data_IF_794481023735
#
_entry.id   IF_794481023735
#
_cell.length_a   1.000
_cell.length_b   1.000
_cell.length_c   1.000
_cell.angle_alpha   90.00
_cell.angle_beta   90.00
_cell.angle_gamma   90.00
#
_symmetry.space_group_name_H-M   'P 1'
#
loop_
_entity.id
_entity.type
_entity.pdbx_description
1 polymer ?
#
# COMPACT_ATOMS: atom_id res chain seq x y z
N UNK A 1 22.35 -18.20 21.50
CA UNK A 1 21.81 -17.91 19.32
C UNK A 1 22.51 -16.85 19.11
N UNK A 2 23.75 -17.57 18.82
CA UNK A 2 24.68 -16.46 17.64
C UNK A 2 24.05 -16.83 16.41
N UNK A 3 23.06 -15.61 15.90
CA UNK A 3 22.78 -16.25 14.11
C UNK A 3 23.58 -15.77 13.46
N UNK A 4 24.38 -16.58 12.20
CA UNK A 4 25.82 -16.20 11.87
C UNK A 4 25.21 -14.71 10.59
N UNK A 5 26.82 -13.92 11.24
CA UNK A 5 26.68 -12.77 10.86
C UNK A 5 26.62 -12.49 9.36
N UNK A 6 26.07 -12.63 8.44
CA UNK A 6 26.14 -12.36 7.26
C UNK A 6 26.12 -10.79 7.05
N UNK A 7 27.07 -10.41 5.55
CA UNK A 7 26.86 -8.93 5.08
C UNK A 7 25.57 -9.39 3.93
N UNK A 8 25.07 -7.74 3.48
CA UNK A 8 23.70 -8.10 3.16
C UNK A 8 23.68 -8.52 1.83
N UNK A 9 24.79 -8.81 1.05
CA UNK A 9 25.54 -9.63 -0.25
C UNK A 9 25.16 -10.94 0.00
N UNK A 10 25.65 -11.55 0.90
CA UNK A 10 25.58 -13.25 1.03
C UNK A 10 24.37 -13.74 2.30
N UNK A 11 23.67 -12.32 2.49
CA UNK A 11 22.14 -12.63 3.10
C UNK A 11 21.32 -13.10 1.53
N UNK A 12 21.72 -12.15 0.59
CA UNK A 12 20.87 -12.18 -0.33
C UNK A 12 21.14 -13.10 -1.74
N UNK A 13 22.10 -13.97 -1.58
CA UNK A 13 22.84 -14.93 -2.43
C UNK A 13 22.07 -16.18 -1.77
N UNK A 14 22.17 -15.89 -0.37
CA UNK A 14 21.31 -17.32 0.54
C UNK A 14 19.91 -17.64 0.06
N UNK A 15 19.18 -16.27 0.40
CA UNK A 15 18.15 -16.21 -0.02
C UNK A 15 17.51 -16.66 -1.43
N UNK A 16 18.05 -16.34 -2.53
CA UNK A 16 18.22 -16.35 -3.79
C UNK A 16 17.85 -17.55 -4.25
N UNK A 17 19.11 -18.18 -3.31
CA UNK A 17 19.89 -19.68 -3.77
C UNK A 17 18.66 -20.23 -3.76
N UNK A 18 18.56 -19.89 -2.51
CA UNK A 18 16.77 -20.85 -1.99
C UNK A 18 15.52 -20.63 -2.62
N UNK A 19 15.16 -19.75 -2.61
CA UNK A 19 14.02 -19.50 -3.89
C UNK A 19 14.20 -19.98 -5.33
N UNK A 20 15.36 -19.89 -5.81
CA UNK A 20 15.69 -20.76 -7.11
C UNK A 20 15.57 -22.35 -6.65
N UNK A 21 15.90 -22.83 -5.93
CA UNK A 21 15.93 -24.38 -5.67
C UNK A 21 13.94 -24.62 -5.10
N UNK A 22 13.29 -23.60 -4.51
CA UNK A 22 11.96 -24.15 -4.67
C UNK A 22 11.42 -24.66 -5.98
N UNK A 23 11.71 -22.97 -6.68
CA UNK A 23 11.03 -22.70 -7.93
C UNK A 23 9.48 -21.85 -7.68
N UNK A 24 8.83 -22.23 -8.39
CA UNK A 24 7.56 -22.06 -8.58
C UNK A 24 6.26 -22.00 -7.27
N UNK A 25 6.84 -23.21 -6.73
CA UNK A 25 6.28 -23.59 -5.58
C UNK A 25 6.42 -23.05 -4.30
N UNK A 26 5.32 -21.77 -4.49
CA UNK A 26 5.08 -20.69 -3.22
C UNK A 26 5.13 -21.67 -1.75
N UNK A 27 4.36 -22.83 -2.22
CA UNK A 27 4.34 -24.08 -0.10
C UNK A 27 5.63 -24.30 -0.05
N UNK A 28 6.81 -24.57 -0.72
CA UNK A 28 7.69 -24.80 -1.02
C UNK A 28 8.48 -23.19 -0.12
N UNK A 29 8.41 -22.67 -1.37
CA UNK A 29 8.88 -21.00 -0.97
C UNK A 29 8.41 -20.80 0.79
N UNK A 30 7.32 -20.79 1.11
CA UNK A 30 6.82 -20.77 2.35
C UNK A 30 7.64 -21.46 3.31
N UNK A 31 7.68 -22.49 3.09
CA UNK A 31 8.87 -23.58 4.18
C UNK A 31 10.03 -23.06 4.02
N UNK A 32 10.71 -22.71 3.03
CA UNK A 32 12.13 -22.59 2.70
C UNK A 32 12.35 -21.34 3.96
N UNK A 33 11.36 -20.14 3.65
CA UNK A 33 11.64 -19.06 4.81
C UNK A 33 11.27 -19.76 5.96
N UNK A 34 10.31 -20.02 6.57
CA UNK A 34 10.26 -20.56 7.78
C UNK A 34 11.43 -21.21 8.47
N UNK A 35 11.96 -22.33 7.56
CA UNK A 35 13.51 -23.12 7.89
C UNK A 35 14.62 -22.25 7.82
N UNK A 36 15.07 -20.87 7.17
CA UNK A 36 15.73 -20.60 7.41
C UNK A 36 16.07 -19.46 7.60
N UNK A 37 14.65 -18.53 8.79
CA UNK A 37 14.46 -18.09 9.42
C UNK A 37 15.27 -17.94 10.86
N UNK A 38 15.40 -19.18 11.07
CA UNK A 38 16.56 -19.75 12.35
C UNK A 38 17.96 -19.71 11.96
N UNK A 39 18.30 -19.58 10.87
CA UNK A 39 19.94 -19.51 10.76
C UNK A 39 20.03 -18.00 10.07
N UNK A 40 19.37 -17.36 9.42
CA UNK A 40 19.38 -16.31 8.85
C UNK A 40 18.85 -15.08 9.61
N UNK A 41 19.47 -13.63 9.93
CA UNK A 41 19.19 -12.59 10.74
C UNK A 41 18.03 -11.46 10.13
N UNK A 42 16.81 -11.84 9.67
CA UNK A 42 15.65 -11.29 8.63
C UNK A 42 15.75 -10.04 9.78
N UNK A 43 15.79 -10.06 11.39
CA UNK A 43 15.49 -8.91 11.59
C UNK A 43 16.43 -7.66 10.95
N UNK A 44 17.64 -8.04 10.97
CA UNK A 44 18.80 -7.03 10.92
C UNK A 44 18.73 -6.86 8.98
N UNK A 45 18.22 -7.87 8.17
CA UNK A 45 18.01 -7.89 7.18
C UNK A 45 16.73 -7.71 5.75
N UNK A 46 15.86 -7.29 7.07
CA UNK A 46 14.33 -6.72 6.65
C UNK A 46 14.16 -6.50 5.13
N UNK A 47 14.74 -5.49 4.74
CA UNK A 47 14.37 -4.71 3.67
C UNK A 47 15.67 -4.94 2.37
N UNK A 48 16.51 -5.91 2.98
CA UNK A 48 16.83 -6.84 1.69
C UNK A 48 16.13 -8.04 0.89
N UNK A 49 15.83 -8.56 2.64
CA UNK A 49 14.37 -9.89 2.22
C UNK A 49 13.40 -9.63 1.25
N UNK A 50 12.24 -8.29 1.72
CA UNK A 50 11.33 -8.10 0.89
C UNK A 50 11.39 -7.12 -0.46
N UNK A 51 12.83 -6.08 -0.40
CA UNK A 51 13.62 -5.74 -2.15
C UNK A 51 13.10 -7.46 -2.79
N UNK A 52 13.89 -8.71 -2.07
CA UNK A 52 13.94 -10.21 -2.68
C UNK A 52 12.59 -10.65 -3.57
N UNK A 53 11.89 -11.07 -2.05
CA UNK A 53 10.69 -11.10 -2.48
C UNK A 53 9.61 -10.65 -3.15
N UNK A 54 10.06 -9.30 -3.06
CA UNK A 54 8.99 -8.46 -4.23
C UNK A 54 9.92 -8.12 -5.51
N UNK A 55 10.60 -7.90 -5.75
CA UNK A 55 10.92 -7.09 -7.61
C UNK A 55 12.39 -8.24 -7.39
N UNK A 56 12.90 -9.42 -6.50
CA UNK A 56 13.71 -10.46 -7.29
C UNK A 56 15.31 -10.47 -6.55
N UNK A 57 15.66 -9.03 -6.26
CA UNK A 57 16.69 -8.40 -5.95
C UNK A 57 16.92 -7.27 -5.67
N UNK A 58 17.96 -6.54 -4.39
CA UNK A 58 18.28 -5.15 -3.70
C UNK A 58 17.78 -4.34 -4.83
N UNK A 59 17.11 -3.75 -3.90
CA UNK A 59 16.57 -2.25 -4.93
C UNK A 59 17.56 -1.00 -4.40
N UNK A 60 18.04 0.16 -5.64
CA UNK A 60 18.77 0.79 -5.44
C UNK A 60 17.64 2.27 -4.91
N UNK A 61 18.38 3.00 -4.17
CA UNK A 61 17.54 4.34 -4.17
C UNK A 61 16.08 5.07 -5.45
N UNK A 62 15.04 4.71 -5.49
CA UNK A 62 14.42 4.85 -6.87
C UNK A 62 13.87 3.85 -8.00
N UNK A 63 14.24 2.44 -7.24
CA UNK A 63 13.39 1.50 -7.36
C UNK A 63 14.02 0.57 -8.64
N UNK A 64 15.30 0.45 -9.10
CA UNK A 64 15.85 0.02 -10.26
C UNK A 64 17.04 -1.08 -9.54
N UNK A 65 16.66 -2.06 -9.80
CA UNK A 65 17.34 -3.46 -9.11
C UNK A 65 19.20 -2.71 -9.04
N UNK A 66 19.50 -3.44 -8.06
CA UNK A 66 21.00 -3.05 -7.89
C UNK A 66 22.07 -3.47 -9.00
N UNK A 67 23.10 -3.07 -9.30
CA UNK A 67 23.65 -3.23 -10.32
C UNK A 67 24.45 -5.02 -10.06
N UNK A 68 24.76 -5.39 -8.75
CA UNK A 68 24.58 -6.58 -7.94
C UNK A 68 23.90 -7.59 -8.91
N UNK A 69 24.39 -8.58 -9.18
CA UNK A 69 24.02 -9.40 -10.43
C UNK A 69 22.79 -10.89 -9.43
N UNK A 70 23.03 -10.90 -8.38
CA UNK A 70 22.33 -11.80 -7.99
C UNK A 70 20.73 -11.65 -8.05
N UNK A 71 19.87 -11.87 -8.68
CA UNK A 71 18.09 -12.36 -8.68
C UNK A 71 17.86 -13.30 -8.96
N UNK A 72 16.57 -13.48 -8.32
CA UNK A 72 15.91 -14.42 -8.39
C UNK A 72 14.37 -14.50 -9.70
N UNK A 73 13.95 -15.40 -10.59
CA UNK A 73 12.97 -15.01 -11.71
C UNK A 73 11.45 -15.45 -10.45
N UNK A 74 11.48 -16.03 -9.05
CA UNK A 74 10.63 -16.83 -8.44
C UNK A 74 10.33 -15.52 -6.85
N UNK A 75 9.75 -14.68 -7.85
CA UNK A 75 9.32 -13.15 -7.13
C UNK A 75 8.03 -12.51 -7.60
N UNK A 76 7.32 -11.55 -6.83
CA UNK A 76 6.01 -11.07 -7.35
C UNK A 76 6.30 -10.72 -8.52
N UNK A 77 7.43 -9.56 -8.40
CA UNK A 77 7.68 -8.65 -10.47
C UNK A 77 8.01 -9.89 -11.28
N UNK A 78 8.02 -10.90 -11.17
CA UNK A 78 8.19 -11.70 -12.26
C UNK A 78 6.72 -12.64 -12.50
N UNK A 79 6.19 -12.86 -11.40
CA UNK A 79 4.88 -13.88 -11.39
C UNK A 79 3.89 -13.09 -12.27
N UNK A 80 2.71 -13.98 -12.35
CA UNK A 80 1.63 -13.83 -13.61
C UNK A 80 0.78 -12.77 -13.42
N UNK A 81 0.47 -11.73 -14.10
CA UNK A 81 -0.17 -10.58 -13.12
C UNK A 81 -1.96 -10.98 -12.96
N UNK A 82 -2.34 -12.04 -12.64
CA UNK A 82 -3.87 -12.55 -11.81
C UNK A 82 -4.10 -12.40 -10.00
N UNK A 83 -4.99 -12.26 -9.78
CA UNK A 83 -5.57 -12.46 -8.59
C UNK A 83 -5.52 -13.49 -7.54
N UNK A 84 -5.45 -14.82 -8.34
CA UNK A 84 -4.84 -16.00 -7.69
C UNK A 84 -3.56 -16.35 -7.37
N UNK A 85 -2.84 -15.67 -8.53
CA UNK A 85 -1.51 -15.86 -8.29
C UNK A 85 -0.61 -14.46 -7.40
N UNK A 86 -1.52 -13.55 -6.82
CA UNK A 86 -1.31 -12.90 -6.01
C UNK A 86 -1.63 -12.80 -4.77
N UNK A 87 -2.59 -13.74 -4.31
CA UNK A 87 -3.34 -14.38 -3.41
C UNK A 87 -2.04 -14.83 -2.64
N UNK A 88 -1.87 -16.42 -3.72
CA UNK A 88 -0.54 -17.01 -3.25
C UNK A 88 0.24 -16.93 -2.82
N UNK A 89 0.77 -15.25 -3.27
CA UNK A 89 1.94 -14.54 -2.82
C UNK A 89 2.05 -13.56 -1.55
N UNK A 90 0.54 -13.33 -1.21
CA UNK A 90 -0.14 -13.14 0.11
C UNK A 90 -0.30 -13.98 1.12
N UNK A 91 -0.36 -14.99 0.72
CA UNK A 91 -0.19 -16.01 1.88
C UNK A 91 1.34 -16.09 2.10
N UNK A 92 2.31 -16.62 1.05
CA UNK A 92 3.57 -16.47 1.80
C UNK A 92 4.05 -15.12 2.37
N UNK A 93 3.63 -14.08 2.24
CA UNK A 93 4.20 -13.21 3.14
C UNK A 93 3.22 -13.35 4.97
N UNK A 94 1.84 -13.63 4.52
CA UNK A 94 0.71 -13.73 5.95
C UNK A 94 1.56 -15.12 6.92
N UNK A 95 2.27 -15.91 6.09
CA UNK A 95 3.09 -17.27 6.76
C UNK A 95 4.19 -16.99 7.42
N UNK A 96 5.12 -15.92 6.57
CA UNK A 96 6.14 -14.69 7.12
C UNK A 96 6.05 -14.41 8.05
N UNK A 97 4.82 -13.51 8.10
CA UNK A 97 5.32 -12.27 8.73
C UNK A 97 4.38 -12.89 10.47
N UNK A 98 3.44 -13.92 10.30
CA UNK A 98 2.88 -14.55 11.14
C UNK A 98 3.92 -15.33 12.12
N UNK A 99 5.02 -15.68 11.77
CA UNK A 99 6.04 -16.62 11.94
C UNK A 99 6.87 -15.92 12.82
N UNK A 100 7.25 -14.87 12.33
CA UNK A 100 8.45 -13.60 12.50
C UNK A 100 7.89 -12.53 12.90
N UNK A 101 6.82 -12.20 13.61
CA UNK A 101 5.99 -11.31 14.33
C UNK A 101 6.95 -9.78 14.33
N UNK A 102 7.84 -9.63 14.42
CA UNK A 102 9.46 -8.55 14.46
C UNK A 102 9.11 -7.88 13.08
N UNK A 103 9.16 -8.62 12.26
CA UNK A 103 9.17 -7.89 10.70
C UNK A 103 8.08 -7.56 10.34
N UNK A 104 6.92 -7.46 10.98
CA UNK A 104 6.06 -6.99 10.67
C UNK A 104 5.90 -5.15 10.36
N UNK A 105 6.65 -4.34 11.15
CA UNK A 105 7.14 -3.46 11.46
C UNK A 105 8.07 -3.35 9.64
N UNK A 106 9.08 -3.97 9.80
CA UNK A 106 9.98 -3.15 8.31
C UNK A 106 8.84 -3.75 7.25
N UNK A 107 8.47 -4.59 7.33
CA UNK A 107 7.31 -5.36 6.32
C UNK A 107 6.82 -4.21 5.52
N UNK A 108 6.23 -3.11 6.69
CA UNK A 108 5.39 -2.20 6.56
C UNK A 108 5.86 -0.75 6.11
N UNK A 109 7.28 -0.49 6.55
CA UNK A 109 8.20 0.20 6.04
C UNK A 109 8.48 -0.06 4.65
N UNK A 110 8.89 -1.02 4.53
CA UNK A 110 9.53 -1.70 3.17
C UNK A 110 8.21 -1.39 1.73
N UNK A 111 7.14 -1.48 2.27
CA UNK A 111 5.82 -0.96 1.37
C UNK A 111 5.84 -0.21 1.02
N UNK A 112 6.05 1.01 2.60
CA UNK A 112 5.59 2.43 1.97
C UNK A 112 7.04 2.78 1.17
N UNK A 113 8.08 2.19 1.14
CA UNK A 113 9.23 3.03 0.14
C UNK A 113 9.19 2.34 -1.03
N UNK A 114 8.61 1.06 -1.39
CA UNK A 114 8.00 0.68 -2.70
C UNK A 114 7.13 1.33 -3.34
N UNK A 115 6.27 2.03 -2.85
CA UNK A 115 4.80 2.60 -3.09
C UNK A 115 5.75 4.32 -3.46
N UNK A 116 6.55 4.76 -2.78
CA UNK A 116 7.62 5.93 -3.39
C UNK A 116 8.38 5.32 -4.83
N UNK A 117 8.60 4.23 -4.95
CA UNK A 117 9.32 4.33 -6.04
C UNK A 117 8.74 3.94 -7.06
N UNK A 118 7.25 3.67 -7.33
CA UNK A 118 6.36 3.41 -8.27
C UNK A 118 6.77 3.70 -9.35
N UNK A 119 7.64 4.83 -9.80
CA UNK A 119 8.17 5.34 -11.08
C UNK A 119 9.11 4.58 -11.36
N UNK A 120 9.71 4.02 -10.77
CA UNK A 120 10.81 3.04 -11.51
C UNK A 120 10.56 2.05 -11.80
N UNK A 121 9.74 1.68 -11.59
CA UNK A 121 9.16 0.28 -12.06
C UNK A 121 8.08 -0.26 -13.26
N UNK A 122 8.28 -1.43 -13.79
CA UNK A 122 7.30 -1.28 -15.37
C UNK A 122 6.05 -0.85 -14.86
N UNK A 123 4.99 -1.19 -16.14
CA UNK A 123 3.04 -0.88 -15.32
C UNK A 123 2.51 -2.00 -14.98
N UNK A 124 3.22 -3.66 -15.36
CA UNK A 124 3.00 -4.76 -14.95
C UNK A 124 3.78 -4.58 -13.62
N UNK A 125 4.54 -4.46 -13.12
CA UNK A 125 5.31 -4.41 -11.66
C UNK A 125 4.20 -3.50 -10.83
N UNK A 126 3.74 -2.59 -11.27
CA UNK A 126 2.64 -1.59 -10.39
C UNK A 126 1.84 -2.27 -9.93
N UNK A 127 1.22 -3.08 -11.35
CA UNK A 127 -0.28 -3.81 -11.30
C UNK A 127 0.01 -4.99 -10.07
N UNK A 128 0.70 -5.68 -10.11
CA UNK A 128 1.19 -6.49 -9.31
C UNK A 128 1.22 -6.68 -7.73
N UNK A 129 2.21 -5.29 -7.63
CA UNK A 129 2.20 -4.59 -6.68
C UNK A 129 0.86 -3.66 -5.46
N UNK A 130 0.11 -3.39 -6.58
CA UNK A 130 -1.10 -2.48 -6.03
C UNK A 130 -1.97 -3.85 -5.71
N UNK A 131 -2.35 -5.09 -6.69
CA UNK A 131 -2.72 -6.15 -6.55
C UNK A 131 -2.45 -6.94 -4.93
N UNK A 132 -1.22 -6.90 -4.68
CA UNK A 132 -0.56 -7.55 -3.43
C UNK A 132 -1.16 -6.94 -2.80
N UNK A 133 -0.78 -5.31 -2.49
CA UNK A 133 -0.99 -4.45 -1.57
C UNK A 133 -2.58 -4.72 -0.98
N UNK A 134 -3.26 -4.53 -2.51
CA UNK A 134 -4.99 -4.59 -1.61
C UNK A 134 -4.80 -5.73 -0.86
N UNK A 135 -4.62 -7.50 -1.37
CA UNK A 135 -5.08 -8.51 -0.65
C UNK A 135 -4.34 -8.33 1.02
N UNK A 136 -3.12 -8.12 0.89
CA UNK A 136 -2.66 -7.61 2.32
C UNK A 136 -3.29 -6.92 3.34
N UNK A 137 -3.72 -5.66 2.90
CA UNK A 137 -4.54 -4.72 3.05
C UNK A 137 -6.01 -5.26 3.70
N UNK A 138 -6.17 -5.96 3.16
CA UNK A 138 -7.46 -7.17 3.36
C UNK A 138 -7.49 -8.18 4.16
N UNK A 139 -6.58 -8.49 4.24
CA UNK A 139 -5.77 -9.73 5.46
C UNK A 139 -5.45 -8.70 6.40
N UNK A 140 -5.57 -7.56 6.93
CA UNK A 140 -4.91 -6.68 7.85
C UNK A 140 -3.40 -7.30 8.11
N UNK A 141 -2.72 -7.72 6.62
CA UNK A 141 -0.96 -7.59 7.06
C UNK A 141 -0.36 -6.67 7.25
N UNK A 142 -1.15 -5.43 6.92
CA UNK A 142 -0.37 -4.05 6.44
C UNK A 142 -1.90 -3.02 6.98
N UNK A 143 -1.21 -1.86 7.35
CA UNK A 143 -1.91 -1.02 7.66
C UNK A 143 -2.48 -0.29 6.60
N UNK A 144 -3.67 0.50 6.46
CA UNK A 144 -3.72 1.11 5.53
C UNK A 144 -3.08 2.72 5.35
N UNK A 145 -2.01 3.03 6.88
CA UNK A 145 -1.60 4.12 6.74
C UNK A 145 -0.32 3.69 5.45
N UNK A 146 0.24 2.77 5.05
CA UNK A 146 0.98 3.04 3.47
C UNK A 146 0.36 3.87 2.77
N UNK A 147 -0.83 4.07 2.58
CA UNK A 147 -1.42 4.46 1.41
C UNK A 147 -1.12 6.14 1.53
N UNK A 148 -0.44 6.61 2.44
CA UNK A 148 0.48 7.95 2.59
C UNK A 148 1.16 8.31 1.49
N UNK A 149 1.87 6.68 0.92
CA UNK A 149 3.32 6.94 0.28
C UNK A 149 2.82 7.49 -1.31
N UNK A 150 1.51 6.94 -1.47
CA UNK A 150 0.74 7.63 -2.79
C UNK A 150 0.39 9.09 -2.96
N UNK A 151 0.48 9.90 -1.90
CA UNK A 151 0.56 11.06 -1.85
C UNK A 151 2.11 11.51 -2.30
N UNK A 152 2.66 11.26 -2.64
CA UNK A 152 3.91 11.77 -3.17
C UNK A 152 3.25 12.66 -3.99
N UNK A 153 3.90 13.88 -4.02
CA UNK A 153 3.88 14.71 -5.21
C UNK A 153 4.28 14.34 -6.50
N UNK A 154 5.18 13.97 -6.85
CA UNK A 154 5.37 13.41 -7.94
C UNK A 154 5.20 12.08 -8.49
N UNK A 155 4.45 11.70 -7.68
CA UNK A 155 3.60 10.41 -8.04
C UNK A 155 2.20 10.95 -8.76
N UNK A 156 1.32 11.73 -7.86
CA UNK A 156 0.07 12.48 -7.66
C UNK A 156 0.81 13.22 -9.32
N UNK A 157 1.45 14.05 -9.56
CA UNK A 157 1.68 15.12 -10.62
C UNK A 157 1.73 13.93 -12.01
N UNK A 158 1.91 13.20 -12.14
CA UNK A 158 1.93 12.17 -13.19
C UNK A 158 0.76 11.06 -13.57
N UNK A 159 0.28 10.99 -12.29
CA UNK A 159 -1.03 10.25 -12.28
C UNK A 159 -0.77 8.78 -12.36
N UNK A 160 0.21 8.89 -11.77
CA UNK A 160 0.54 7.35 -11.16
C UNK A 160 0.01 7.06 -9.94
N UNK A 161 -0.09 7.53 -8.53
CA UNK A 161 -0.80 7.39 -7.67
C UNK A 161 -1.99 6.83 -7.96
N UNK A 162 -3.21 7.53 -8.90
CA UNK A 162 -4.68 6.90 -9.34
C UNK A 162 -4.47 5.99 -10.15
N UNK A 163 -3.80 5.56 -11.10
CA UNK A 163 -3.68 4.64 -11.84
C UNK A 163 -3.41 3.61 -10.64
N UNK A 164 -2.20 3.47 -9.97
CA UNK A 164 -2.03 2.43 -9.16
C UNK A 164 -3.35 1.90 -7.78
N UNK A 165 -3.48 3.15 -7.53
CA UNK A 165 -5.03 3.22 -6.14
C UNK A 165 -6.44 1.94 -7.48
N UNK A 166 -6.61 2.68 -8.27
CA UNK A 166 -7.48 1.66 -8.88
C UNK A 166 -7.23 -0.03 -9.00
N UNK A 167 -6.00 -0.15 -9.21
CA UNK A 167 -5.96 -1.70 -9.34
C UNK A 167 -5.43 -2.33 -7.48
N UNK A 168 -5.01 -1.39 -6.69
CA UNK A 168 -5.14 -1.24 -5.24
C UNK A 168 -6.67 -1.37 -4.66
N UNK A 169 -7.33 -0.85 -5.33
CA UNK A 169 -9.01 -0.98 -4.55
C UNK A 169 -9.59 -1.94 -5.24
N UNK A 170 -9.67 -2.00 -6.44
CA UNK A 170 -10.15 -3.54 -6.90
C UNK A 170 -10.07 -4.52 -6.54
N UNK A 171 -8.39 -5.07 -6.07
CA UNK A 171 -8.05 -6.43 -4.97
C UNK A 171 -8.77 -6.25 -3.90
N UNK A 172 -8.60 -4.97 -3.32
CA UNK A 172 -9.03 -4.69 -1.67
C UNK A 172 -10.41 -5.26 -1.66
N UNK A 173 -10.79 -4.39 -2.85
CA UNK A 173 -12.48 -5.05 -2.61
C UNK A 173 -13.18 -6.60 -3.21
N UNK A 174 -12.18 -7.34 -4.02
CA UNK A 174 -12.58 -8.33 -4.20
C UNK A 174 -12.00 -9.28 -3.11
N UNK A 175 -11.60 -8.67 -2.06
CA UNK A 175 -11.03 -9.77 -0.61
C UNK A 175 -12.41 -9.34 0.68
N UNK A 176 -13.12 -8.14 0.63
CA UNK A 176 -13.75 -7.08 1.40
C UNK A 176 -14.63 -6.44 0.94
N UNK A 177 -15.60 -6.26 1.58
CA UNK A 177 -16.68 -5.19 1.49
C UNK A 177 -16.20 -4.14 1.72
N UNK A 178 -16.89 -3.29 1.21
CA UNK A 178 -16.63 -1.38 1.06
C UNK A 178 -17.09 -1.55 2.66
N UNK A 179 -17.64 -1.99 3.75
CA UNK A 179 -17.72 -1.76 5.18
C UNK A 179 -16.27 -1.47 5.62
N UNK A 180 -15.60 -2.98 5.39
CA UNK A 180 -14.27 -3.33 5.95
C UNK A 180 -13.65 -2.35 5.46
N UNK A 181 -13.53 -2.09 4.28
CA UNK A 181 -12.02 -1.02 3.53
C UNK A 181 -12.65 0.37 4.65
N UNK A 182 -13.77 0.58 4.73
CA UNK A 182 -13.98 1.81 4.94
C UNK A 182 -13.46 1.66 6.58
N UNK A 183 -14.06 0.72 7.03
CA UNK A 183 -13.08 0.82 8.70
C UNK A 183 -11.54 0.52 8.90
N UNK A 184 -10.93 0.32 7.83
CA UNK A 184 -9.61 -0.13 7.77
C UNK A 184 -9.16 1.46 7.55
N UNK A 185 -9.47 2.18 6.48
CA UNK A 185 -9.03 3.68 6.30
C UNK A 185 -9.57 4.83 7.29
N UNK A 186 -10.54 4.50 7.90
CA UNK A 186 -10.98 5.43 9.16
C UNK A 186 -10.16 5.42 10.36
N UNK A 187 -9.65 4.08 10.58
CA UNK A 187 -9.18 3.58 11.65
C UNK A 187 -7.80 4.56 11.62
N UNK A 188 -6.95 5.00 11.04
CA UNK A 188 -5.89 5.74 10.69
C UNK A 188 -6.07 7.13 9.80
N UNK A 189 -7.27 7.41 9.78
CA UNK A 189 -7.69 8.86 9.06
C UNK A 189 -7.11 8.84 7.24
N UNK A 190 -7.05 7.89 6.97
CA UNK A 190 -7.02 7.75 5.40
C UNK A 190 -8.18 7.82 4.54
N UNK A 191 -9.52 7.70 5.05
CA UNK A 191 -11.03 8.23 5.21
C UNK A 191 -10.97 9.60 4.19
N UNK A 192 -10.42 10.50 4.80
CA UNK A 192 -10.30 12.07 4.92
C UNK A 192 -9.27 12.00 3.96
N UNK A 193 -8.51 11.75 2.98
CA UNK A 193 -7.18 12.12 2.41
C UNK A 193 -7.17 11.56 0.78
N UNK A 194 -8.35 10.51 0.83
CA UNK A 194 -8.37 9.99 -0.56
C UNK A 194 -8.15 10.98 -1.79
N UNK A 195 -8.88 11.92 -2.05
CA UNK A 195 -8.37 13.49 -2.64
C UNK A 195 -6.84 13.60 -2.76
N UNK A 196 -6.09 13.41 -2.19
CA UNK A 196 -5.28 13.45 -2.27
C UNK A 196 -4.03 12.68 -3.16
N UNK A 197 -4.95 11.62 -3.87
CA UNK A 197 -4.76 10.82 -4.54
C UNK A 197 -4.75 11.30 -6.00
N UNK A 198 -5.26 12.60 -6.27
CA UNK A 198 -5.27 13.68 -7.62
C UNK A 198 -4.12 14.88 -7.13
N UNK A 199 -4.20 15.75 -7.88
CA UNK A 199 -3.34 16.93 -8.30
C UNK A 199 -4.56 17.75 -7.86
N UNK A 200 -4.08 19.13 -6.96
CA UNK A 200 -4.48 20.03 -5.86
C UNK A 200 -5.65 20.41 -6.89
N UNK A 201 -5.66 20.92 -8.28
CA UNK A 201 -6.64 21.48 -9.59
C UNK A 201 -7.58 20.38 -10.12
N UNK A 202 -7.67 18.91 -9.64
CA UNK A 202 -8.22 18.11 -10.01
C UNK A 202 -8.90 17.05 -8.50
N UNK A 203 -8.77 17.59 -7.54
CA UNK A 203 -9.34 17.35 -5.93
C UNK A 203 -10.65 17.71 -6.24
N UNK A 204 -11.71 17.49 -6.70
CA UNK A 204 -13.04 17.38 -6.53
C UNK A 204 -13.99 16.14 -6.20
N UNK A 205 -14.89 16.04 -6.33
CA UNK A 205 -15.83 15.24 -5.53
C UNK A 205 -16.32 14.34 -7.46
N UNK A 206 -16.35 14.99 -8.29
CA UNK A 206 -16.54 14.98 -9.54
C UNK A 206 -15.56 14.25 -10.02
N UNK A 207 -14.61 14.57 -10.13
CA UNK A 207 -13.26 13.97 -10.74
C UNK A 207 -13.18 12.95 -10.00
N UNK A 208 -13.00 12.99 -8.63
CA UNK A 208 -13.10 11.83 -8.11
C UNK A 208 -13.69 10.53 -8.59
N UNK A 209 -15.45 10.68 -8.55
CA UNK A 209 -16.41 9.89 -8.97
C UNK A 209 -16.29 9.78 -10.42
N UNK A 210 -15.93 10.13 -10.97
CA UNK A 210 -15.83 9.96 -12.36
C UNK A 210 -14.82 8.81 -12.70
N UNK A 211 -13.30 9.18 -12.18
CA UNK A 211 -12.23 8.75 -12.59
C UNK A 211 -12.59 7.10 -11.67
N UNK A 212 -12.98 7.15 -10.76
CA UNK A 212 -13.22 5.38 -9.77
C UNK A 212 -14.57 4.71 -10.37
N UNK A 213 -15.25 5.47 -11.22
CA UNK A 213 -16.84 4.67 -11.29
C UNK A 213 -16.33 4.61 -13.28
N UNK A 214 -15.88 4.76 -13.77
CA UNK A 214 -14.90 4.74 -14.71
C UNK A 214 -14.16 3.41 -14.92
N UNK A 215 -13.43 2.91 -14.04
CA UNK A 215 -12.46 2.16 -13.24
C UNK A 215 -13.86 0.71 -12.84
N UNK A 216 -14.92 1.22 -12.55
CA UNK A 216 -15.98 -0.04 -12.16
C UNK A 216 -15.66 0.04 -10.65
N UNK A 217 -15.38 1.20 -10.07
CA UNK A 217 -15.43 1.11 -8.00
C UNK A 217 -16.24 2.24 -7.86
N UNK A 218 -17.32 2.07 -8.38
CA UNK A 218 -18.42 2.66 -7.45
C UNK A 218 -18.80 3.07 -5.77
N UNK A 219 -18.45 1.96 -5.79
CA UNK A 219 -18.56 1.67 -4.25
C UNK A 219 -17.58 2.95 -3.09
N UNK A 220 -16.26 2.37 -4.25
CA UNK A 220 -15.39 3.93 -3.39
C UNK A 220 -15.94 5.04 -3.55
N UNK A 221 -16.46 5.41 -5.00
CA UNK A 221 -16.74 6.63 -4.92
C UNK A 221 -17.95 7.26 -4.40
N UNK A 222 -18.94 6.20 -4.05
CA UNK A 222 -19.80 6.53 -3.12
C UNK A 222 -19.81 7.05 -2.02
N UNK A 223 -18.38 5.97 -1.13
CA UNK A 223 -18.01 6.40 0.11
C UNK A 223 -17.08 7.46 0.20
N UNK A 224 -16.42 7.88 -0.48
CA UNK A 224 -15.69 8.73 -1.27
C UNK A 224 -16.50 10.31 -0.64
N UNK A 225 -17.37 10.29 -1.54
CA UNK A 225 -18.46 11.37 -1.31
C UNK A 225 -19.03 11.74 0.08
N UNK A 226 -19.73 10.59 0.31
CA UNK A 226 -20.21 10.58 1.84
C UNK A 226 -19.37 11.33 2.45
N UNK A 227 -18.06 10.92 2.57
CA UNK A 227 -17.36 11.06 3.45
C UNK A 227 -16.70 12.69 3.70
N UNK A 228 -16.46 13.24 2.59
CA UNK A 228 -16.50 14.39 1.99
C UNK A 228 -17.80 15.66 2.40
N UNK A 229 -19.03 15.12 2.88
CA UNK A 229 -20.24 15.74 3.10
C UNK A 229 -19.83 15.56 4.43
N UNK A 230 -19.28 14.90 5.17
CA UNK A 230 -19.30 14.34 6.92
C UNK A 230 -18.66 15.22 7.04
N UNK A 231 -17.21 15.61 6.52
CA UNK A 231 -16.10 16.31 6.55
C UNK A 231 -16.27 17.65 6.66
N UNK A 232 -17.49 17.97 5.30
CA UNK A 232 -17.93 19.23 5.14
C UNK A 232 -18.68 19.72 6.36
N UNK A 233 -19.60 18.90 6.89
CA UNK A 233 -20.97 19.58 8.26
C UNK A 233 -19.58 19.21 9.50
N UNK A 234 -19.16 18.51 9.71
CA UNK A 234 -18.53 18.74 10.83
C UNK A 234 -17.49 19.98 11.14
N UNK A 235 -16.94 20.88 10.36
CA UNK A 235 -16.25 21.18 9.59
C UNK A 235 -17.18 22.94 9.68
N UNK A 236 -18.23 22.99 9.23
CA UNK A 236 -19.25 24.20 9.62
C UNK A 236 -19.71 24.04 10.91
N UNK A 237 -20.16 22.80 11.27
CA UNK A 237 -20.43 22.86 13.12
C UNK A 237 -19.23 23.19 13.47
N UNK A 238 -18.32 23.25 13.79
CA UNK A 238 -17.14 23.40 14.33
C UNK A 238 -17.21 24.92 14.36
N UNK A 239 -16.80 25.59 13.05
CA UNK A 239 -16.87 27.03 12.86
C UNK A 239 -18.11 27.62 13.65
N UNK A 240 -19.05 27.17 13.44
CA UNK A 240 -20.05 27.72 14.06
C UNK A 240 -20.31 27.83 15.85
N UNK A 241 -19.73 26.32 16.31
CA UNK A 241 -19.34 26.52 17.84
C UNK A 241 -18.18 27.47 18.02
N UNK A 242 -17.21 27.51 17.79
CA UNK A 242 -16.16 28.67 17.84
C UNK A 242 -16.31 29.73 17.46
N UNK A 243 -17.61 30.88 16.65
CA UNK A 243 -17.76 32.01 16.59
C UNK A 243 -18.98 32.10 17.77
N UNK A 244 -19.70 31.35 17.97
CA UNK A 244 -20.73 31.55 19.80
C UNK A 244 -19.73 31.59 20.80
N UNK A 245 -18.66 30.54 20.67
CA UNK A 245 -17.76 30.89 22.09
C UNK A 245 -16.71 31.86 21.98
N UNK A 246 -16.76 32.95 21.07
CA UNK A 246 -16.16 34.15 20.76
C UNK A 246 -17.18 35.07 20.82
N UNK A 247 -18.58 35.11 20.54
CA UNK A 247 -19.30 35.75 21.08
C UNK A 247 -19.92 36.54 19.85
N UNK A 248 -19.79 36.14 19.06
CA UNK A 248 -20.05 37.04 17.43
C UNK A 248 -21.11 36.89 17.45
N UNK A 249 -21.93 38.36 17.23
CA UNK A 249 -23.38 38.73 17.04
C UNK A 249 -24.34 37.73 15.72
N UNK A 250 -24.99 36.82 16.63
CA UNK A 250 -25.78 35.94 15.75
C UNK A 250 -26.52 36.84 13.89
N UNK A 251 -26.24 37.61 13.95
CA UNK A 251 -26.93 38.30 12.52
C UNK A 251 -25.74 38.11 11.19
N UNK A 252 -24.30 37.96 11.88
CA UNK A 252 -23.88 37.61 10.37
C UNK A 252 -23.92 35.76 10.07
N UNK A 253 -24.19 35.21 10.89
CA UNK A 253 -24.50 33.66 10.70
C UNK A 253 -25.45 33.70 9.44
N UNK A 254 -26.50 34.19 9.40
CA UNK A 254 -26.88 34.29 8.18
C UNK A 254 -26.94 34.65 7.01
N UNK A 255 -25.58 35.66 6.44
CA UNK A 255 -25.31 35.93 5.61
C UNK A 255 -24.00 34.95 5.36
N UNK A 256 -23.28 34.21 5.61
CA UNK A 256 -22.48 33.12 5.05
C UNK A 256 -23.28 31.84 4.51
N UNK A 257 -23.65 31.15 4.91
CA UNK A 257 -24.89 29.83 4.72
C UNK A 257 -25.54 30.34 3.62
N UNK A 258 -25.62 31.26 2.35
CA UNK A 258 -26.03 31.56 1.22
C UNK A 258 -25.03 31.71 0.26
N UNK A 259 -23.55 31.59 -0.07
CA UNK A 259 -23.14 31.48 -0.66
C UNK A 259 -22.04 30.36 -0.97
N UNK A 260 -22.70 29.20 -0.27
CA UNK A 260 -22.15 28.27 -0.38
C UNK A 260 -23.39 26.92 -0.68
#
# INVERSE_FOLDING_TARGET
DEKERFDPSQFQESIVQGLNQTGTDLEAVAKFLDTSGAKLDYRRYAETLFDILVAGGMLAPGGTLSEDLTCTEFCVFKAQEDMETMQAYAQVFNKLIRRYKYLEKGFEEEIKKLLLFLKGFTESDRNKLAMLTGILLANGNLSASILSSLFNENLVKEGVSACFAIKLFKSWLSEKDINSVAGSLRKVGMDNRLMELFPANKRSSEHFSKYFNEAGLKELSDFAKNQESIGARKELQKEIEDQMARGDPLKDVRHQSFFY
#
